data_IF_030743727205
#
_entry.id   IF_030743727205
#
_cell.length_a   1.000
_cell.length_b   1.000
_cell.length_c   1.000
_cell.angle_alpha   90.00
_cell.angle_beta   90.00
_cell.angle_gamma   90.00
#
_symmetry.space_group_name_H-M   'P 1'
#
loop_
_entity.id
_entity.type
_entity.pdbx_description
1 polymer ?
#
# COMPACT_ATOMS: atom_id res chain seq x y z
N UNK A 1 4.63 0.45 5.83
CA UNK A 1 3.20 0.31 5.96
C UNK A 1 3.47 1.36 7.55
N UNK A 2 2.55 2.38 7.92
CA UNK A 2 2.65 2.98 9.01
C UNK A 2 1.72 2.30 9.89
N UNK A 3 1.59 1.25 10.83
CA UNK A 3 1.17 0.61 11.80
C UNK A 3 1.33 1.42 13.06
N UNK A 4 0.99 1.20 14.36
CA UNK A 4 0.93 1.75 15.80
C UNK A 4 2.32 1.18 15.93
N UNK A 5 2.64 -0.18 15.83
CA UNK A 5 3.80 -0.76 16.13
C UNK A 5 4.90 -0.24 15.91
N UNK A 6 4.61 -0.03 14.49
CA UNK A 6 5.62 0.74 13.47
C UNK A 6 6.53 2.41 14.24
N UNK A 7 5.12 3.07 14.46
CA UNK A 7 5.17 3.84 15.22
C UNK A 7 5.95 4.36 16.29
N UNK A 8 5.41 3.60 17.47
CA UNK A 8 6.38 2.77 18.90
C UNK A 8 7.68 2.94 18.09
N UNK A 9 8.02 1.78 17.00
CA UNK A 9 9.63 0.72 17.28
C UNK A 9 10.58 2.12 16.33
N UNK A 10 9.54 3.29 15.96
CA UNK A 10 10.33 4.28 15.39
C UNK A 10 10.67 5.71 15.99
N UNK A 11 10.10 5.28 17.39
CA UNK A 11 10.69 6.23 18.81
C UNK A 11 11.98 5.66 18.85
N UNK A 12 12.47 4.44 18.88
CA UNK A 12 13.81 3.52 19.16
C UNK A 12 14.73 3.41 18.25
N UNK A 13 14.59 4.03 17.07
CA UNK A 13 15.23 3.42 15.79
C UNK A 13 14.75 4.70 14.81
N UNK A 14 15.88 5.49 14.89
CA UNK A 14 15.99 6.93 14.41
C UNK A 14 16.18 6.82 12.74
N UNK A 15 16.51 5.67 12.25
CA UNK A 15 16.79 5.36 10.57
C UNK A 15 15.21 5.08 10.26
N UNK A 16 14.59 4.73 10.60
CA UNK A 16 13.43 4.36 9.79
C UNK A 16 12.60 5.60 9.73
N UNK A 17 12.72 5.98 8.89
CA UNK A 17 11.59 7.28 7.77
C UNK A 17 9.76 7.00 8.00
N UNK A 18 9.25 7.59 8.18
CA UNK A 18 7.89 6.98 8.64
C UNK A 18 7.10 7.56 7.44
N UNK A 19 7.53 8.94 6.77
CA UNK A 19 7.29 9.49 5.95
C UNK A 19 6.93 8.78 4.40
N UNK A 20 7.85 8.21 4.55
CA UNK A 20 8.04 7.18 2.89
C UNK A 20 6.91 5.94 2.87
N UNK A 21 6.67 5.79 4.40
CA UNK A 21 5.70 4.35 4.41
C UNK A 21 4.25 4.90 4.11
N UNK A 22 3.10 3.70 3.93
CA UNK A 22 1.88 4.34 3.26
C UNK A 22 1.06 3.97 4.71
N UNK A 23 0.15 4.48 4.67
CA UNK A 23 -1.30 4.39 6.04
C UNK A 23 -1.76 3.08 5.98
N UNK A 24 -2.09 2.22 6.84
CA UNK A 24 -3.29 1.45 6.59
C UNK A 24 -4.48 1.56 5.89
N UNK A 25 -4.89 2.96 6.10
CA UNK A 25 -5.70 3.05 5.44
C UNK A 25 -5.71 3.13 4.03
N UNK A 26 -4.39 3.18 2.74
CA UNK A 26 -4.16 2.94 1.88
C UNK A 26 -4.20 1.49 1.25
N UNK A 27 -3.76 0.47 2.16
CA UNK A 27 -4.25 -1.25 2.04
C UNK A 27 -5.78 -1.69 2.31
N UNK A 28 -6.45 -0.59 3.29
CA UNK A 28 -8.08 -0.89 2.84
C UNK A 28 -8.25 -0.68 2.04
N UNK A 29 -8.14 0.91 1.33
CA UNK A 29 -8.55 1.21 -0.03
C UNK A 29 -8.40 0.35 -1.28
N UNK A 30 -6.69 -0.24 -1.35
CA UNK A 30 -7.14 -1.50 -2.32
C UNK A 30 -7.93 -2.37 -1.72
N UNK A 31 -8.03 -3.10 -0.84
CA UNK A 31 -9.07 -3.68 -1.03
C UNK A 31 -10.74 -3.42 -0.91
N UNK A 32 -11.08 -2.49 -0.75
CA UNK A 32 -12.31 -2.18 -1.04
C UNK A 32 -12.56 -1.68 -2.62
N UNK A 33 -11.41 -1.73 -3.28
CA UNK A 33 -11.30 -1.15 -4.87
C UNK A 33 -11.73 -2.40 -5.49
N UNK A 34 -10.63 -3.58 -4.96
CA UNK A 34 -10.72 -4.72 -5.10
C UNK A 34 -12.03 -5.75 -5.33
N UNK A 35 -12.67 -5.41 -4.27
CA UNK A 35 -14.26 -5.72 -3.62
C UNK A 35 -14.91 -5.22 -4.52
N UNK A 36 -14.81 -4.62 -5.47
CA UNK A 36 -16.12 -3.61 -5.86
C UNK A 36 -15.36 -3.68 -7.58
N UNK A 37 -14.53 -4.50 -7.68
CA UNK A 37 -14.46 -4.68 -9.49
C UNK A 37 -15.17 -6.18 -10.04
N UNK A 38 -16.31 -5.94 -10.60
CA UNK A 38 -16.67 -7.15 -11.32
C UNK A 38 -15.61 -8.25 -11.97
N UNK A 39 -14.72 -7.82 -12.46
CA UNK A 39 -13.76 -8.82 -13.02
C UNK A 39 -12.40 -9.08 -11.92
N UNK A 40 -12.77 -8.93 -10.33
CA UNK A 40 -12.16 -9.50 -9.63
C UNK A 40 -10.91 -10.68 -9.51
N UNK A 41 -11.87 -11.54 -10.16
CA UNK A 41 -11.75 -13.21 -10.55
C UNK A 41 -10.25 -13.17 -11.45
N UNK A 42 -10.26 -12.67 -12.57
CA UNK A 42 -8.88 -11.83 -12.77
C UNK A 42 -7.76 -12.19 -12.60
N UNK A 43 -7.78 -11.43 -11.28
CA UNK A 43 -6.52 -11.54 -10.30
C UNK A 43 -6.17 -12.66 -9.37
N UNK A 44 -7.27 -13.22 -9.56
CA UNK A 44 -6.72 -14.88 -8.65
C UNK A 44 -5.72 -15.33 -8.83
N UNK A 45 -4.68 -15.74 -7.87
CA UNK A 45 -3.71 -16.41 -8.03
C UNK A 45 -2.15 -15.71 -8.06
N UNK A 46 -2.62 -13.90 -7.93
CA UNK A 46 -1.11 -13.16 -8.18
C UNK A 46 -0.80 -12.79 -7.03
N UNK A 47 0.36 -12.05 -7.41
CA UNK A 47 0.61 -10.94 -6.02
C UNK A 47 0.49 -9.63 -6.86
N UNK A 48 -0.53 -9.15 -5.85
CA UNK A 48 -0.80 -8.09 -6.31
C UNK A 48 -0.08 -6.74 -5.34
N UNK A 49 0.57 -5.67 -5.69
CA UNK A 49 1.38 -4.42 -5.33
C UNK A 49 0.33 -3.25 -4.78
N UNK A 50 0.18 -3.06 -3.48
CA UNK A 50 -0.74 -1.99 -3.03
C UNK A 50 -0.90 -0.53 -4.49
N UNK A 51 0.70 -0.38 -3.87
CA UNK A 51 0.73 0.52 -5.24
C UNK A 51 0.60 0.36 -6.43
N UNK A 52 0.50 -0.70 -7.09
CA UNK A 52 0.16 -1.20 -8.59
C UNK A 52 -1.11 -1.13 -8.74
N UNK A 53 -2.02 -1.45 -7.26
CA UNK A 53 -3.37 -1.13 -7.01
C UNK A 53 -4.17 0.12 -7.46
N UNK A 54 -3.61 1.10 -6.37
CA UNK A 54 -3.78 2.54 -6.47
C UNK A 54 -3.59 3.54 -7.57
N UNK A 55 -2.65 2.97 -8.59
CA UNK A 55 -2.13 3.45 -10.13
C UNK A 55 -3.70 2.35 -11.17
N UNK A 56 -4.12 1.04 -11.14
CA UNK A 56 -5.21 0.78 -11.55
C UNK A 56 -6.43 1.69 -11.13
N UNK A 57 -7.00 1.82 -9.96
CA UNK A 57 -8.11 2.14 -9.91
C UNK A 57 -7.84 3.80 -9.48
N UNK A 58 -6.91 4.39 -9.81
CA UNK A 58 -6.80 5.43 -9.39
C UNK A 58 -6.96 6.57 -8.70
N UNK A 59 -6.60 6.35 -7.33
CA UNK A 59 -6.78 6.91 -6.41
C UNK A 59 -5.06 6.62 -5.22
N UNK A 60 -4.90 7.79 -4.64
CA UNK A 60 -3.54 7.90 -3.46
C UNK A 60 -3.47 7.46 -2.38
N UNK A 61 -2.84 7.61 -1.80
CA UNK A 61 -2.85 7.56 0.23
C UNK A 61 -3.47 8.35 0.33
N UNK A 62 -4.17 8.41 1.68
CA UNK A 62 -4.41 9.64 2.30
C UNK A 62 -3.92 10.90 2.69
N UNK A 63 -2.48 11.08 2.41
CA UNK A 63 -1.86 12.32 2.56
C UNK A 63 -1.71 12.88 0.70
N UNK A 64 -2.27 11.99 -0.01
CA UNK A 64 -2.18 12.20 -1.81
C UNK A 64 -1.12 11.68 -2.27
N UNK A 65 -0.16 11.27 -1.37
CA UNK A 65 1.01 10.26 -2.02
C UNK A 65 0.76 9.16 -2.84
N UNK A 66 1.36 8.66 -3.87
CA UNK A 66 1.07 7.71 -4.54
C UNK A 66 2.33 6.64 -4.22
N UNK A 67 2.74 5.93 -3.50
CA UNK A 67 3.41 4.52 -3.18
C UNK A 67 4.13 4.13 -4.46
N UNK A 68 5.55 3.64 -3.99
CA UNK A 68 6.09 3.53 -5.21
C UNK A 68 5.61 1.96 -5.42
N UNK A 69 6.08 1.16 -6.54
CA UNK A 69 5.74 -0.26 -6.48
C UNK A 69 7.03 -1.08 -6.08
N UNK A 70 7.08 -2.08 -5.06
CA UNK A 70 8.30 -2.43 -4.90
C UNK A 70 8.38 -3.92 -5.82
N UNK A 71 7.74 -4.42 -6.79
CA UNK A 71 7.83 -5.40 -7.08
C UNK A 71 9.30 -5.11 -8.24
N UNK A 72 10.05 -4.17 -8.45
CA UNK A 72 11.42 -3.88 -9.07
C UNK A 72 12.37 -4.22 -8.39
N UNK A 73 12.13 -4.74 -6.46
CA UNK A 73 12.72 -5.21 -5.99
C UNK A 73 13.01 -6.79 -5.95
N UNK A 74 11.65 -7.40 -6.51
CA UNK A 74 12.25 -9.12 -5.90
C UNK A 74 13.06 -9.59 -7.02
N UNK A 75 13.47 -8.98 -8.22
CA UNK A 75 14.68 -9.58 -8.66
C UNK A 75 16.13 -8.47 -9.16
#
# INVERSE_FOLDING_TARGET
>A
MKSEGMIEYAKYDTSINLDSMESIEFAGKCIAALARDSNLMEETGKILIAAEIALKYGFTDINGKQPISQRGMLY
#
